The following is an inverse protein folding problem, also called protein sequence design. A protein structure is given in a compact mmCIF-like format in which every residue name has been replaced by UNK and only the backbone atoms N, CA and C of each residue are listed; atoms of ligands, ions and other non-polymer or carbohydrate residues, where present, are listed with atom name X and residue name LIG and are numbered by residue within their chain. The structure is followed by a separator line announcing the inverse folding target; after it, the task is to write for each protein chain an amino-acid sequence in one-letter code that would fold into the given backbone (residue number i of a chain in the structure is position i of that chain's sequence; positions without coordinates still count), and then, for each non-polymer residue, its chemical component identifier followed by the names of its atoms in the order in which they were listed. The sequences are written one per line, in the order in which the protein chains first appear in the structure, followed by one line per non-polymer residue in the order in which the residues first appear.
data_IF_080328590759
#
_entry.id   IF_080328590759
#
_cell.length_a   1.000
_cell.length_b   1.000
_cell.length_c   1.000
_cell.angle_alpha   90.00
_cell.angle_beta   90.00
_cell.angle_gamma   90.00
#
_symmetry.space_group_name_H-M   'P 1'
#
loop_
_entity.id
_entity.type
_entity.pdbx_description
1 polymer ?
#
# COMPACT_ATOMS: atom_id res chain seq x y z
N UNK A 1 2.32 -8.21 -18.60
CA UNK A 1 0.44 -8.47 -19.17
C UNK A 1 0.36 -7.15 -19.74
N UNK A 2 0.61 -6.24 -19.02
CA UNK A 2 0.20 -4.90 -19.91
C UNK A 2 0.44 -5.21 -21.52
N UNK A 3 1.80 -5.10 -21.96
CA UNK A 3 2.34 -5.77 -22.79
C UNK A 3 1.67 -6.61 -23.72
N UNK A 4 1.66 -7.33 -23.33
CA UNK A 4 0.69 -8.70 -24.03
C UNK A 4 -0.70 -8.00 -24.48
N UNK A 5 -1.66 -7.50 -23.53
CA UNK A 5 -2.56 -6.72 -24.19
C UNK A 5 -2.94 -5.99 -24.69
N UNK A 6 -1.39 -4.73 -24.69
CA UNK A 6 -1.69 -3.88 -25.60
C UNK A 6 -1.05 -4.49 -27.25
N UNK A 7 -0.07 -5.37 -27.63
CA UNK A 7 0.37 -5.72 -28.54
C UNK A 7 -0.63 -7.09 -28.95
N UNK A 8 -1.46 -7.29 -28.14
CA UNK A 8 -2.66 -8.71 -28.98
C UNK A 8 -3.26 -7.86 -29.86
N UNK A 9 -3.31 -6.49 -30.27
CA UNK A 9 -4.09 -6.09 -31.19
C UNK A 9 -3.56 -6.11 -32.05
N UNK A 10 -2.17 -5.90 -32.89
CA UNK A 10 -1.33 -6.57 -33.91
C UNK A 10 -1.43 -8.21 -33.88
N UNK A 11 -0.96 -8.97 -32.42
CA UNK A 11 -0.69 -9.71 -32.35
C UNK A 11 -1.75 -10.90 -31.86
N UNK A 12 -2.60 -11.52 -32.19
CA UNK A 12 -4.21 -12.05 -31.36
C UNK A 12 -3.34 -12.88 -30.74
N UNK A 13 -2.55 -13.90 -31.29
CA UNK A 13 -1.68 -15.10 -30.62
C UNK A 13 -1.23 -15.02 -29.48
N UNK A 14 -0.88 -13.61 -28.89
CA UNK A 14 -0.30 -13.54 -27.67
C UNK A 14 -1.20 -13.95 -26.71
N UNK A 15 -2.80 -13.41 -26.62
CA UNK A 15 -3.61 -13.54 -25.66
C UNK A 15 -3.87 -15.11 -25.38
N UNK A 16 -3.03 -16.30 -26.26
CA UNK A 16 -2.82 -17.69 -25.64
C UNK A 16 -1.54 -17.74 -24.45
N UNK A 17 -0.62 -16.66 -24.10
CA UNK A 17 0.29 -17.06 -23.06
C UNK A 17 -0.80 -15.96 -21.71
N UNK A 18 -1.71 -15.13 -21.50
CA UNK A 18 -2.06 -15.09 -20.74
C UNK A 18 -2.57 -16.07 -19.60
N UNK A 19 -2.76 -17.32 -19.80
CA UNK A 19 -3.43 -17.83 -18.11
C UNK A 19 -1.69 -18.29 -17.43
N UNK A 20 -1.16 -18.54 -18.26
CA UNK A 20 0.56 -18.35 -17.58
C UNK A 20 1.07 -17.34 -16.91
N UNK A 21 0.92 -16.07 -17.75
CA UNK A 21 1.31 -14.79 -16.76
C UNK A 21 0.34 -14.71 -15.60
N UNK A 22 -1.27 -14.88 -16.09
CA UNK A 22 -2.09 -14.98 -14.61
C UNK A 22 -1.76 -15.52 -13.32
N UNK A 23 -1.00 -16.94 -13.76
CA UNK A 23 -0.62 -17.75 -12.72
C UNK A 23 0.32 -17.13 -11.95
N UNK A 24 1.22 -17.17 -12.33
CA UNK A 24 2.36 -16.64 -11.76
C UNK A 24 2.21 -14.94 -11.55
N UNK A 25 1.57 -14.45 -11.83
CA UNK A 25 0.85 -12.94 -11.00
C UNK A 25 0.42 -12.96 -9.88
N UNK A 26 -0.45 -14.08 -9.82
CA UNK A 26 -1.23 -14.66 -8.54
C UNK A 26 -0.33 -15.08 -7.44
N UNK A 27 0.26 -16.13 -7.65
CA UNK A 27 1.35 -16.87 -7.11
C UNK A 27 2.34 -15.72 -6.32
N UNK A 28 2.88 -14.77 -7.35
CA UNK A 28 4.12 -13.97 -6.38
C UNK A 28 3.17 -12.66 -6.41
N UNK A 29 2.04 -12.34 -7.13
CA UNK A 29 1.25 -10.76 -6.35
C UNK A 29 1.01 -11.57 -4.54
N UNK A 30 0.27 -12.70 -4.62
CA UNK A 30 0.04 -13.33 -2.72
C UNK A 30 0.98 -13.04 -2.10
N UNK A 31 2.27 -13.40 -2.15
CA UNK A 31 3.75 -12.95 -1.40
C UNK A 31 3.98 -11.78 -0.93
N UNK A 32 3.31 -10.97 -2.03
CA UNK A 32 4.06 -9.39 -1.75
C UNK A 32 2.86 -8.63 -1.26
N UNK A 33 1.22 -9.14 -1.62
CA UNK A 33 -0.02 -8.46 -1.02
C UNK A 33 0.60 -8.99 0.55
N UNK A 34 1.01 -10.08 1.29
CA UNK A 34 1.03 -10.43 2.44
C UNK A 34 2.22 -9.70 3.39
N UNK A 35 3.14 -9.76 2.03
CA UNK A 35 4.02 -9.12 3.10
C UNK A 35 3.53 -7.38 3.18
N UNK A 36 3.24 -6.92 2.34
CA UNK A 36 2.54 -5.27 2.52
C UNK A 36 1.58 -5.02 3.58
N UNK A 37 0.85 -6.50 3.80
CA UNK A 37 -0.18 -6.35 4.71
C UNK A 37 0.47 -6.58 5.90
N UNK A 38 1.29 -7.53 6.27
CA UNK A 38 2.23 -7.44 7.58
C UNK A 38 2.92 -6.63 7.94
N UNK A 39 3.60 -5.34 6.74
CA UNK A 39 4.53 -4.17 6.98
C UNK A 39 3.36 -3.17 7.16
N UNK A 40 2.55 -3.06 6.60
CA UNK A 40 1.32 -2.01 7.05
C UNK A 40 0.92 -2.26 8.34
N UNK A 41 0.84 -3.14 9.09
CA UNK A 41 0.37 -3.74 10.28
C UNK A 41 1.54 -2.86 11.50
N UNK A 42 2.31 -3.50 11.23
CA UNK A 42 3.84 -3.02 12.06
C UNK A 42 3.35 -1.26 11.80
N UNK A 43 3.82 -0.76 10.78
CA UNK A 43 3.99 0.67 10.53
C UNK A 43 2.68 1.24 11.29
N UNK A 44 1.46 1.05 11.28
CA UNK A 44 0.19 1.11 12.15
C UNK A 44 0.63 1.67 12.98
N UNK A 45 0.74 0.39 14.27
CA UNK A 45 1.52 0.86 15.40
C UNK A 45 2.38 1.74 15.99
N UNK A 46 3.42 1.63 15.14
CA UNK A 46 4.37 3.15 15.62
C UNK A 46 4.43 4.42 15.18
N UNK A 47 3.67 4.33 13.84
CA UNK A 47 2.82 5.72 12.96
C UNK A 47 1.94 6.14 14.16
N UNK A 48 0.97 5.36 14.81
CA UNK A 48 0.28 6.14 15.77
C UNK A 48 0.46 6.49 16.71
N UNK A 49 1.78 6.07 17.41
CA UNK A 49 2.37 6.54 18.46
C UNK A 49 3.03 7.92 18.19
N UNK A 50 3.70 7.76 17.16
CA UNK A 50 4.59 8.83 16.75
C UNK A 50 3.70 10.22 16.53
N UNK A 51 2.55 9.86 15.54
CA UNK A 51 1.48 10.90 15.34
C UNK A 51 0.92 11.46 16.63
N UNK A 52 0.73 10.44 17.81
CA UNK A 52 0.29 10.88 18.93
C UNK A 52 1.16 11.95 19.65
N UNK A 53 2.52 11.38 19.85
CA UNK A 53 3.51 12.24 20.34
C UNK A 53 3.45 13.49 19.58
N UNK A 54 3.73 14.13 18.09
CA UNK A 54 3.83 14.91 17.19
C UNK A 54 2.73 15.70 17.28
N UNK A 55 0.95 15.47 17.72
CA UNK A 55 -0.51 15.95 17.88
C UNK A 55 -0.15 16.63 19.33
N UNK A 56 0.46 15.90 20.10
CA UNK A 56 0.32 16.42 21.46
C UNK A 56 -0.77 15.54 21.99
N UNK A 57 -1.38 14.32 21.50
CA UNK A 57 -2.37 13.03 21.52
C UNK A 57 -3.75 13.89 21.05
N UNK A 58 -3.78 15.37 20.42
CA UNK A 58 -5.28 15.36 19.93
C UNK A 58 -5.65 14.79 18.58
N UNK A 59 -4.82 13.92 17.94
CA UNK A 59 -4.77 13.32 16.95
C UNK A 59 -5.36 11.96 16.84
N UNK A 60 -5.91 11.41 16.24
CA UNK A 60 -5.61 9.99 15.67
C UNK A 60 -4.94 9.51 14.94
N UNK A 61 -4.44 9.04 14.07
CA UNK A 61 -3.69 8.20 12.45
C UNK A 61 -4.06 7.04 12.33
N UNK A 62 -4.98 6.53 11.46
CA UNK A 62 -4.86 5.31 11.52
C UNK A 62 -4.34 4.75 9.78
N UNK A 63 -3.93 3.76 9.75
CA UNK A 63 -3.90 3.14 8.29
C UNK A 63 -4.11 2.12 8.38
N UNK A 64 -4.53 1.47 6.81
CA UNK A 64 -4.97 0.61 6.52
C UNK A 64 -4.95 0.49 4.69
N UNK A 65 -4.27 -0.73 4.75
CA UNK A 65 -3.66 -1.76 3.48
C UNK A 65 -4.79 -2.01 2.28
N UNK A 66 -4.73 -1.82 1.51
CA UNK A 66 -5.80 -1.58 0.36
C UNK A 66 -5.62 -2.72 -0.40
N UNK A 67 -6.03 -3.44 -0.93
CA UNK A 67 -5.55 -4.84 -2.40
C UNK A 67 -7.05 -4.54 -3.24
N UNK A 68 -7.46 -5.56 -4.26
CA UNK A 68 -8.12 -5.91 -5.06
C UNK A 68 -9.09 -6.34 -4.19
N UNK A 69 -10.54 -6.31 -4.24
CA UNK A 69 -11.85 -6.54 -3.27
C UNK A 69 -12.38 -7.89 -3.27
N UNK A 70 -11.78 -9.01 -3.93
CA UNK A 70 -11.56 -10.30 -3.82
C UNK A 70 -10.53 -10.79 -2.75
N UNK A 71 -9.92 -9.89 -2.61
CA UNK A 71 -8.90 -10.73 -1.04
C UNK A 71 -9.32 -10.01 0.09
N UNK A 72 -9.80 -10.57 0.97
CA UNK A 72 -11.11 -10.58 1.82
C UNK A 72 -9.85 -10.39 2.98
N UNK A 73 -8.83 -11.03 3.01
CA UNK A 73 -8.32 -11.07 4.26
C UNK A 73 -6.47 -10.99 3.53
N UNK A 74 -6.15 -10.32 3.72
CA UNK A 74 -4.49 -9.72 3.51
C UNK A 74 -3.51 -10.57 3.94
N UNK A 75 -3.58 -10.70 4.77
CA UNK A 75 -2.63 -11.59 5.59
C UNK A 75 -3.29 -13.11 5.72
N UNK A 76 -4.02 -13.25 5.02
CA UNK A 76 -4.28 -15.38 4.91
C UNK A 76 -3.22 -16.12 4.42
N UNK A 77 -3.19 -17.40 4.24
CA UNK A 77 -1.90 -18.18 3.39
C UNK A 77 -2.11 -17.62 1.98
N UNK A 78 -0.91 -17.82 1.43
CA UNK A 78 -0.61 -17.19 -0.06
C UNK A 78 -1.37 -17.99 -0.53
N UNK A 79 -2.42 -19.27 -0.39
CA UNK A 79 -2.30 -20.30 -1.53
C UNK A 79 -4.20 -19.58 -1.70
N UNK A 80 -4.07 -19.38 -0.03
CA UNK A 80 -6.10 -18.58 -0.46
C UNK A 80 -5.70 -17.20 -0.96
N UNK A 81 -4.90 -16.23 -1.25
CA UNK A 81 -4.66 -15.17 -1.61
C UNK A 81 -4.97 -14.96 -2.97
N UNK A 82 -3.76 -16.22 -3.43
CA UNK A 82 -3.51 -16.19 -5.22
C UNK A 82 -4.92 -16.76 -5.50
N UNK A 83 -5.42 -17.37 -5.17
CA UNK A 83 -6.80 -17.81 -5.54
C UNK A 83 -7.64 -16.82 -5.58
N UNK A 84 -7.79 -16.11 -4.62
CA UNK A 84 -8.71 -14.93 -5.03
C UNK A 84 -8.48 -14.02 -5.61
N UNK A 85 -7.09 -13.62 -6.06
CA UNK A 85 -6.24 -12.98 -7.03
C UNK A 85 -6.76 -13.52 -8.20
N UNK A 86 -6.85 -14.74 -8.45
CA UNK A 86 -7.04 -15.64 -9.74
C UNK A 86 -8.62 -15.06 -9.83
N UNK A 87 -9.23 -15.26 -9.10
CA UNK A 87 -11.22 -15.11 -9.69
C UNK A 87 -11.17 -13.67 -9.83
N UNK A 88 -10.58 -12.84 -9.05
CA UNK A 88 -10.37 -11.12 -9.58
C UNK A 88 -10.15 -11.09 -10.95
N UNK A 89 -9.32 -11.86 -11.11
CA UNK A 89 -8.63 -11.45 -12.72
C UNK A 89 -9.25 -12.22 -13.73
N UNK A 90 -10.21 -13.58 -13.28
CA UNK A 90 -11.25 -14.18 -14.23
C UNK A 90 -12.36 -13.28 -14.29
N UNK A 91 -12.91 -12.58 -13.22
CA UNK A 91 -13.65 -11.72 -13.33
C UNK A 91 -13.40 -10.26 -13.96
N UNK A 92 -12.61 -9.89 -14.57
CA UNK A 92 -12.21 -8.59 -15.13
C UNK A 92 -11.68 -8.92 -16.65
N UNK A 93 -11.59 -10.31 -17.06
CA UNK A 93 -10.77 -10.63 -17.90
C UNK A 93 -10.90 -10.06 -19.29
N UNK A 94 -12.36 -10.17 -19.65
CA UNK A 94 -12.95 -9.21 -20.59
C UNK A 94 -12.48 -7.59 -20.83
N UNK A 95 -12.90 -7.09 -19.39
CA UNK A 95 -12.23 -5.43 -19.13
C UNK A 95 -10.81 -4.96 -19.50
N UNK A 96 -10.47 -6.18 -19.06
CA UNK A 96 -8.58 -5.98 -20.23
C UNK A 96 -8.41 -6.34 -20.91
N UNK A 97 -8.95 -6.86 -21.61
CA UNK A 97 -8.95 -6.99 -23.58
C UNK A 97 -9.47 -6.48 -23.85
N UNK A 98 -10.64 -5.72 -23.75
CA UNK A 98 -11.40 -4.37 -24.07
C UNK A 98 -10.36 -3.05 -23.99
N UNK A 99 -9.83 -2.43 -22.45
CA UNK A 99 -9.18 -1.78 -22.06
C UNK A 99 -7.59 -1.61 -21.84
N UNK A 100 -7.23 -3.00 -22.85
CA UNK A 100 -5.71 -3.31 -22.98
C UNK A 100 -4.78 -3.17 -21.78
N UNK A 101 -5.96 -3.21 -20.17
CA UNK A 101 -5.09 -2.60 -19.30
C UNK A 101 -4.80 -3.87 -18.26
N UNK A 102 -3.63 -3.88 -17.27
CA UNK A 102 -3.89 -5.31 -16.27
C UNK A 102 -4.42 -4.12 -14.98
N UNK A 103 -5.41 -4.95 -14.86
CA UNK A 103 -7.23 -4.16 -13.87
C UNK A 103 -6.71 -5.32 -12.69
N UNK A 104 -5.77 -6.02 -12.25
CA UNK A 104 -5.71 -6.72 -11.48
C UNK A 104 -4.63 -7.37 -10.72
N UNK A 105 -4.06 -7.03 -9.64
CA UNK A 105 -2.95 -7.35 -9.40
C UNK A 105 -2.44 -6.32 -8.25
N UNK A 106 -0.63 -6.51 -7.35
CA UNK A 106 -0.75 -6.13 -6.32
C UNK A 106 -0.10 -4.63 -6.86
N UNK A 107 0.13 -4.13 -7.78
CA UNK A 107 0.15 -2.63 -8.65
C UNK A 107 -0.55 -1.65 -8.43
N UNK A 108 -1.80 -2.33 -8.21
CA UNK A 108 -3.09 -1.35 -7.92
C UNK A 108 -3.41 -1.60 -5.60
N UNK A 109 -2.41 -1.58 -5.45
CA UNK A 109 -2.97 -1.47 -4.39
C UNK A 109 -2.16 -0.32 -3.52
N UNK A 110 -2.96 0.00 -2.35
CA UNK A 110 -2.32 1.28 -1.55
C UNK A 110 -2.47 1.42 -0.02
N UNK A 111 -2.25 2.19 0.70
CA UNK A 111 -2.17 2.16 2.09
C UNK A 111 -3.34 3.69 2.27
N UNK A 112 -4.54 3.65 2.70
CA UNK A 112 -4.83 4.44 3.36
C UNK A 112 -5.00 5.06 4.47
N UNK A 113 -4.88 6.27 4.49
CA UNK A 113 -4.36 7.12 5.53
C UNK A 113 -5.43 7.94 6.11
N UNK A 114 -5.57 8.11 7.18
CA UNK A 114 -6.73 8.89 7.83
C UNK A 114 -6.46 9.49 9.26
N UNK A 115 -7.13 10.76 9.52
CA UNK A 115 -6.08 11.40 10.77
C UNK A 115 -8.08 11.83 11.42
N UNK A 116 -8.16 11.11 12.60
CA UNK A 116 -9.28 11.12 13.05
C UNK A 116 -10.26 10.60 12.26
N UNK A 117 -10.61 9.33 11.55
CA UNK A 117 -11.32 8.86 10.52
C UNK A 117 -11.42 9.49 9.40
N UNK A 118 -10.99 10.70 9.33
CA UNK A 118 -10.95 11.75 8.00
C UNK A 118 -9.92 11.16 7.04
N UNK A 119 -10.37 10.79 5.60
CA UNK A 119 -8.98 10.61 4.67
C UNK A 119 -7.83 11.69 4.67
N UNK A 120 -6.94 11.42 5.07
CA UNK A 120 -5.54 12.50 5.07
C UNK A 120 -5.48 13.00 3.37
N UNK A 121 -5.65 12.34 2.13
CA UNK A 121 -5.65 12.91 1.21
C UNK A 121 -6.75 13.79 1.08
N UNK A 122 -7.76 13.54 0.98
CA UNK A 122 -9.19 14.46 0.83
C UNK A 122 -9.65 16.06 1.84
N UNK A 123 -9.26 15.25 3.25
CA UNK A 123 -9.74 16.16 4.37
C UNK A 123 -8.97 16.78 5.03
N UNK A 124 -7.85 16.24 4.98
CA UNK A 124 -6.51 17.15 6.22
C UNK A 124 -6.03 18.08 5.68
N UNK A 125 -5.71 19.29 6.52
CA UNK A 125 -4.81 20.03 6.36
C UNK A 125 -3.71 19.98 6.03
N UNK A 126 -3.22 20.60 5.47
CA UNK A 126 -1.50 20.51 5.07
C UNK A 126 -0.83 19.92 6.37
N UNK A 127 -0.88 21.21 7.62
CA UNK A 127 0.03 20.95 8.89
C UNK A 127 -0.30 19.23 9.12
N UNK A 128 -1.42 18.65 8.85
CA UNK A 128 -1.99 17.28 9.72
C UNK A 128 -1.99 16.29 8.61
N UNK A 129 -1.10 17.02 7.05
CA UNK A 129 -0.96 15.72 6.35
C UNK A 129 0.82 15.80 6.54
N UNK A 130 1.19 16.53 6.70
CA UNK A 130 2.83 17.00 7.05
C UNK A 130 3.10 15.80 8.36
N UNK A 131 2.32 16.28 9.28
CA UNK A 131 2.63 15.42 10.78
C UNK A 131 2.39 14.07 10.73
N UNK A 132 0.92 13.65 9.64
CA UNK A 132 0.83 11.96 9.41
C UNK A 132 2.10 12.08 8.30
N UNK A 133 2.79 12.10 7.81
CA UNK A 133 4.18 11.85 6.63
C UNK A 133 5.23 12.03 7.51
N UNK A 134 5.30 12.69 8.56
CA UNK A 134 6.57 13.14 9.68
C UNK A 134 6.88 11.42 10.22
N UNK A 135 5.25 11.34 11.48
CA UNK A 135 5.23 9.84 11.72
C UNK A 135 5.40 9.12 11.35
N UNK A 136 5.02 8.81 10.02
CA UNK A 136 5.26 7.64 8.68
C UNK A 136 6.78 6.96 8.94
N UNK A 137 7.18 8.16 8.40
CA UNK A 137 9.13 8.38 8.82
C UNK A 137 9.52 7.75 9.77
N UNK A 138 9.32 8.25 10.92
CA UNK A 138 9.42 7.72 12.33
C UNK A 138 9.01 6.40 12.74
N UNK A 139 7.86 5.81 12.22
CA UNK A 139 7.21 4.23 11.98
C UNK A 139 8.98 3.49 11.52
N UNK A 140 9.02 3.70 10.19
CA UNK A 140 9.85 2.94 9.30
C UNK A 140 11.00 2.73 9.78
N UNK A 141 11.59 4.16 10.99
CA UNK A 141 12.65 4.26 11.53
C UNK A 141 12.65 3.24 12.94
N UNK A 142 11.88 2.99 13.42
CA UNK A 142 11.44 2.26 14.58
C UNK A 142 11.21 0.85 13.94
N UNK A 143 10.86 0.33 13.20
CA UNK A 143 10.65 -0.62 12.29
C UNK A 143 12.17 -1.09 12.13
N UNK A 144 13.20 -0.40 11.11
CA UNK A 144 14.52 -0.41 10.90
C UNK A 144 15.01 -1.02 12.17
N UNK A 145 15.48 -0.22 13.03
CA UNK A 145 15.90 -0.88 14.73
C UNK A 145 15.13 -2.15 15.00
N UNK A 146 13.84 -2.29 14.88
CA UNK A 146 13.56 -3.68 15.43
C UNK A 146 13.93 -4.91 14.34
N UNK A 147 14.59 -4.37 12.98
CA UNK A 147 14.64 -5.26 11.97
C UNK A 147 16.43 -5.49 12.04
N UNK A 148 17.06 -4.63 12.83
CA UNK A 148 18.52 -4.67 12.54
C UNK A 148 19.37 -4.32 13.65
N UNK A 149 18.75 -4.04 14.75
CA UNK A 149 19.34 -3.56 16.02
C UNK A 149 19.87 -2.21 16.47
N UNK A 150 19.89 -1.73 15.11
CA UNK A 150 20.41 -0.01 15.33
C UNK A 150 19.23 0.83 14.01
N UNK A 151 19.36 2.23 14.32
CA UNK A 151 18.44 3.51 14.05
C UNK A 151 19.59 3.36 12.81
N UNK A 152 18.38 4.06 11.99
CA UNK A 152 19.27 3.89 10.51
C UNK A 152 19.33 5.73 10.90
N UNK A 153 20.27 6.34 10.04
CA UNK A 153 20.21 7.71 9.76
C UNK A 153 19.34 8.28 8.82
N UNK A 154 18.64 9.16 9.47
CA UNK A 154 17.14 9.92 8.79
C UNK A 154 17.60 11.39 8.43
N UNK A 155 17.54 12.04 7.29
CA UNK A 155 17.99 13.11 6.33
C UNK A 155 16.39 13.50 6.32
N UNK A 156 16.05 14.91 7.19
CA UNK A 156 14.97 15.58 6.91
C UNK A 156 15.16 16.81 6.44
N UNK A 157 14.70 17.02 5.56
CA UNK A 157 14.65 18.47 5.14
C UNK A 157 13.62 19.09 4.71
N UNK A 158 13.60 20.68 5.51
CA UNK A 158 12.22 21.56 5.81
C UNK A 158 11.82 21.18 6.54
N UNK A 159 11.29 19.58 6.90
CA UNK A 159 9.93 19.46 8.14
C UNK A 159 9.83 20.18 9.18
N UNK A 160 10.92 20.70 9.93
CA UNK A 160 10.44 21.45 11.37
C UNK A 160 9.92 22.53 10.88
N UNK A 161 10.52 23.26 9.75
CA UNK A 161 10.48 24.39 9.74
C UNK A 161 8.74 24.77 8.87
N UNK A 162 8.19 24.14 8.35
CA UNK A 162 7.03 23.75 8.06
C UNK A 162 5.77 23.37 8.50
N UNK A 163 6.05 23.18 10.13
CA UNK A 163 5.42 22.11 10.93
C UNK A 163 4.87 23.53 11.74
N UNK A 164 3.37 23.72 12.64
CA UNK A 164 3.08 24.51 13.59
C UNK A 164 3.34 24.35 14.67
N UNK A 165 4.42 25.95 15.08
CA UNK A 165 4.79 26.02 16.41
C UNK A 165 4.33 25.03 17.60
N UNK A 166 3.04 24.78 17.58
CA UNK A 166 2.91 23.93 19.20
C UNK A 166 3.36 22.36 18.93
N UNK A 167 3.70 22.17 17.17
CA UNK A 167 3.98 20.90 16.68
C UNK A 167 5.96 20.69 16.81
N UNK A 168 6.50 21.70 16.92
CA UNK A 168 7.85 21.85 16.35
C UNK A 168 8.62 21.61 18.35
N UNK A 169 7.42 21.25 19.42
CA UNK A 169 7.94 20.97 20.71
C UNK A 169 7.86 19.58 21.34
#
# INVERSE_FOLDING_TARGET
KTRILRDSEDFPGLLDTLPEFNQRLCLVGAVLIRYRASFCEKLRQYAAQAHAECSGGREELTLAYKTVKTVTDPLAEQSVIARQLMDHQQSHYAAEIASRLCLSGPHKDDIEVAVNGHSARQYCSQGQVRTAALALKLAEREIHKDTFGEYPVMLLDDVLSELDPLRQE
#
